data_IF_578899801599
#
_entry.id   IF_578899801599
#
_cell.length_a   1.000
_cell.length_b   1.000
_cell.length_c   1.000
_cell.angle_alpha   90.00
_cell.angle_beta   90.00
_cell.angle_gamma   90.00
#
_symmetry.space_group_name_H-M   'P 1'
#
loop_
_entity.id
_entity.type
_entity.pdbx_description
1 polymer ?
#
# COMPACT_ATOMS: atom_id res chain seq x y z
N UNK A 1 -32.36 -16.45 70.26
CA UNK A 1 -32.22 -16.24 70.12
C UNK A 1 -31.14 -15.81 68.75
N UNK A 2 -31.23 -16.14 68.66
CA UNK A 2 -30.52 -16.02 67.90
C UNK A 2 -29.84 -16.03 67.00
N UNK A 3 -29.92 -15.97 66.96
CA UNK A 3 -29.37 -15.79 65.57
C UNK A 3 -28.44 -15.44 65.45
N UNK A 4 -28.66 -15.34 65.02
CA UNK A 4 -28.13 -15.28 64.36
C UNK A 4 -27.54 -15.48 63.35
N UNK A 5 -27.60 -14.83 63.28
CA UNK A 5 -27.06 -15.43 62.18
C UNK A 5 -26.68 -14.94 61.56
N UNK A 6 -26.54 -15.12 61.30
CA UNK A 6 -26.05 -14.80 60.49
C UNK A 6 -25.78 -14.73 59.81
N UNK A 7 -25.37 -14.67 59.59
CA UNK A 7 -24.99 -14.36 59.16
C UNK A 7 -24.03 -14.23 58.13
N UNK A 8 -24.39 -14.61 57.72
CA UNK A 8 -23.46 -14.34 57.51
C UNK A 8 -23.31 -14.24 56.24
N UNK A 9 -22.86 -14.08 55.97
CA UNK A 9 -22.81 -13.77 54.76
C UNK A 9 -22.30 -13.46 54.23
N UNK A 10 -21.95 -13.56 53.78
CA UNK A 10 -21.40 -13.73 52.95
C UNK A 10 -20.85 -13.18 52.13
N UNK A 11 -20.95 -13.37 52.00
CA UNK A 11 -20.49 -12.99 51.18
C UNK A 11 -19.67 -12.93 50.50
N UNK A 12 -19.67 -13.11 50.18
CA UNK A 12 -19.14 -12.65 49.15
C UNK A 12 -18.91 -12.68 48.16
N UNK A 13 -18.35 -12.59 47.92
CA UNK A 13 -17.96 -12.79 47.04
C UNK A 13 -17.51 -12.24 46.05
N UNK A 14 -17.07 -12.17 45.24
CA UNK A 14 -16.93 -12.17 44.36
C UNK A 14 -16.48 -11.57 43.54
N UNK A 15 -15.85 -11.66 43.26
CA UNK A 15 -15.17 -11.50 42.16
C UNK A 15 -15.19 -11.35 41.50
N UNK A 16 -14.61 -11.12 41.08
CA UNK A 16 -14.58 -11.00 40.30
C UNK A 16 -14.09 -10.66 39.05
N UNK A 17 -13.96 -10.83 38.63
CA UNK A 17 -13.46 -10.93 37.92
C UNK A 17 -12.93 -10.08 36.81
N UNK A 18 -12.84 -10.48 36.45
CA UNK A 18 -11.99 -10.00 35.36
C UNK A 18 -11.81 -9.80 34.77
N UNK A 19 -11.23 -9.68 33.81
CA UNK A 19 -11.00 -9.74 33.03
C UNK A 19 -10.72 -9.30 32.00
N UNK A 20 -10.36 -9.49 31.79
CA UNK A 20 -9.30 -9.20 30.75
C UNK A 20 -9.18 -8.62 29.87
N UNK A 21 -9.29 -8.65 29.44
CA UNK A 21 -8.83 -8.49 28.20
C UNK A 21 -8.45 -8.10 27.14
N UNK A 22 -8.08 -8.35 26.96
CA UNK A 22 -7.44 -8.22 26.01
C UNK A 22 -7.13 -7.90 24.97
N UNK A 23 -6.74 -7.96 24.56
CA UNK A 23 -6.57 -7.33 22.97
C UNK A 23 -5.92 -7.20 21.95
N UNK A 24 -5.87 -7.15 21.71
CA UNK A 24 -5.26 -7.01 20.88
C UNK A 24 -4.62 -6.81 20.34
N UNK A 25 -4.29 -6.43 19.54
CA UNK A 25 -3.96 -6.27 18.81
C UNK A 25 -3.76 -5.94 17.73
N UNK A 26 -3.77 -5.70 16.81
CA UNK A 26 -3.49 -6.64 16.50
C UNK A 26 -3.13 -5.40 15.11
N UNK A 27 -2.39 -5.36 14.92
CA UNK A 27 -1.73 -5.24 14.19
C UNK A 27 -1.27 -5.23 13.21
N UNK A 28 -1.26 -4.58 12.51
CA UNK A 28 -1.29 -5.28 11.25
C UNK A 28 -0.80 -5.24 10.38
N UNK A 29 0.13 -5.14 10.18
CA UNK A 29 0.94 -4.85 8.96
C UNK A 29 0.45 -4.04 7.73
N UNK A 30 0.17 -3.78 8.06
CA UNK A 30 0.35 -2.91 6.48
C UNK A 30 1.50 -2.66 6.47
N UNK A 31 2.70 -3.16 6.76
CA UNK A 31 3.78 -2.39 5.72
C UNK A 31 3.62 -2.87 4.90
N UNK A 32 3.12 -3.91 4.55
CA UNK A 32 2.86 -3.80 2.66
C UNK A 32 2.46 -3.11 2.00
N UNK A 33 1.91 -2.20 2.28
CA UNK A 33 1.00 -1.57 1.46
C UNK A 33 2.27 -0.31 0.97
N UNK A 34 3.28 -0.20 1.79
CA UNK A 34 3.72 0.97 1.53
C UNK A 34 4.58 0.98 -0.05
N UNK A 35 4.72 -0.50 -0.15
CA UNK A 35 5.48 -0.93 -2.03
C UNK A 35 5.30 -0.35 -2.66
N UNK A 36 5.16 0.07 -3.79
CA UNK A 36 3.97 0.37 -5.21
C UNK A 36 5.00 -1.05 -5.90
N UNK A 37 3.29 -1.13 -6.55
CA UNK A 37 3.50 -1.52 -8.04
C UNK A 37 3.85 -0.57 -9.26
N UNK A 38 5.47 -1.62 -9.66
CA UNK A 38 6.22 -0.85 -10.94
C UNK A 38 5.51 -1.46 -11.73
N UNK A 39 5.29 -0.42 -13.18
CA UNK A 39 4.71 -1.21 -14.89
C UNK A 39 5.96 -0.41 -15.81
N UNK A 40 6.51 -1.16 -16.50
CA UNK A 40 7.40 -0.30 -17.72
C UNK A 40 5.99 -0.37 -18.88
N UNK A 41 6.33 1.30 -19.20
CA UNK A 41 5.42 1.32 -20.46
C UNK A 41 6.33 1.37 -21.92
N UNK A 42 6.39 0.55 -22.49
CA UNK A 42 7.05 1.14 -23.56
C UNK A 42 6.38 1.07 -24.73
N UNK A 43 7.14 2.59 -24.93
CA UNK A 43 6.83 3.11 -26.66
C UNK A 43 7.92 2.89 -28.06
N UNK A 44 7.78 3.19 -28.81
CA UNK A 44 8.74 3.48 -29.82
C UNK A 44 9.50 3.98 -29.91
N UNK A 45 9.92 5.08 -28.71
CA UNK A 45 11.10 5.83 -28.75
C UNK A 45 11.45 4.99 -27.38
N UNK A 46 11.03 4.77 -26.30
CA UNK A 46 11.78 4.27 -25.16
C UNK A 46 10.73 4.05 -24.03
N UNK A 47 10.93 3.53 -22.93
CA UNK A 47 10.83 2.76 -21.83
C UNK A 47 10.33 3.76 -20.50
N UNK A 48 9.50 3.20 -19.81
CA UNK A 48 9.39 4.30 -18.57
C UNK A 48 9.28 3.08 -17.66
N UNK A 49 9.56 3.36 -16.94
CA UNK A 49 8.85 2.48 -15.24
C UNK A 49 7.83 3.89 -14.17
N UNK A 50 6.82 3.35 -14.26
CA UNK A 50 5.96 4.14 -13.84
C UNK A 50 5.41 3.65 -12.06
N UNK A 51 4.95 4.45 -11.27
CA UNK A 51 4.20 3.66 -10.76
C UNK A 51 2.29 4.30 -10.51
N UNK A 52 1.08 3.78 -9.96
CA UNK A 52 0.01 4.56 -9.87
C UNK A 52 -0.12 5.10 -9.18
N UNK A 53 -0.52 6.62 -9.13
CA UNK A 53 -0.27 7.16 -8.14
C UNK A 53 -1.76 7.33 -6.90
N UNK A 54 -1.66 7.14 -5.76
CA UNK A 54 -2.88 6.37 -5.28
C UNK A 54 -4.02 6.88 -4.88
N UNK A 55 -3.16 8.34 -4.93
CA UNK A 55 -4.63 9.07 -4.30
C UNK A 55 -5.01 9.91 -5.67
N UNK A 56 -4.47 9.88 -6.99
CA UNK A 56 -5.00 10.49 -7.91
C UNK A 56 -6.59 10.13 -8.31
N UNK A 57 -7.68 11.20 -8.42
CA UNK A 57 -8.41 11.23 -8.70
C UNK A 57 -8.76 10.36 -10.13
N UNK A 58 -9.34 9.75 -10.35
CA UNK A 58 -9.48 8.92 -11.88
C UNK A 58 -8.25 7.51 -12.32
N UNK A 59 -7.40 7.40 -11.04
CA UNK A 59 -6.07 6.61 -11.77
C UNK A 59 -6.74 5.30 -11.50
N UNK A 60 -5.63 4.85 -12.35
CA UNK A 60 -6.73 3.26 -12.53
C UNK A 60 -6.01 2.14 -11.61
N UNK A 61 -6.43 0.91 -11.30
CA UNK A 61 -5.99 -0.01 -10.61
C UNK A 61 -4.39 0.22 -10.83
N UNK A 62 -3.90 -0.49 -10.02
CA UNK A 62 -2.29 -1.34 -10.59
C UNK A 62 -1.91 -2.67 -11.14
N UNK A 63 -2.68 -2.55 -11.95
CA UNK A 63 -2.62 -3.63 -12.57
C UNK A 63 -2.67 -2.78 -14.27
N UNK A 64 -1.72 -3.92 -15.14
CA UNK A 64 -1.10 -3.45 -16.67
C UNK A 64 -2.33 -3.21 -17.39
N UNK A 65 -3.74 -4.54 -17.35
CA UNK A 65 -4.52 -4.34 -18.18
C UNK A 65 -5.32 -3.15 -17.62
N UNK A 66 -5.77 -2.56 -16.61
CA UNK A 66 -6.04 -1.70 -16.22
C UNK A 66 -5.76 -0.40 -16.77
N UNK A 67 -4.66 -0.18 -16.54
CA UNK A 67 -3.42 0.61 -17.02
C UNK A 67 -4.02 1.35 -18.35
N UNK A 68 -3.73 0.17 -19.24
CA UNK A 68 -3.69 -0.17 -20.72
C UNK A 68 -4.96 0.26 -21.20
N UNK A 69 -6.47 -0.35 -20.33
CA UNK A 69 -7.80 0.31 -20.67
C UNK A 69 -7.85 1.81 -20.40
N UNK A 70 -7.39 2.19 -19.22
CA UNK A 70 -7.77 3.50 -18.52
C UNK A 70 -6.84 4.78 -19.55
N UNK A 71 -5.96 4.22 -20.11
CA UNK A 71 -5.04 4.89 -20.99
C UNK A 71 -5.96 4.87 -22.26
N UNK A 72 -6.06 3.88 -22.89
CA UNK A 72 -7.07 3.92 -24.32
C UNK A 72 -8.10 4.78 -24.13
N UNK A 73 -8.90 4.71 -22.96
CA UNK A 73 -10.24 5.22 -22.67
C UNK A 73 -10.01 7.00 -22.24
N UNK A 74 -9.03 7.71 -21.92
CA UNK A 74 -8.18 8.82 -21.78
C UNK A 74 -7.64 9.54 -22.06
N UNK A 75 -7.29 8.47 -23.19
CA UNK A 75 -6.10 9.37 -24.18
C UNK A 75 -4.76 9.66 -23.40
N UNK A 76 -4.65 9.64 -22.18
CA UNK A 76 -3.34 10.16 -20.87
C UNK A 76 -3.85 10.05 -19.52
N UNK A 77 -2.72 9.28 -19.04
CA UNK A 77 -2.69 9.49 -17.66
C UNK A 77 -1.47 9.79 -16.85
N UNK A 78 -1.99 10.68 -15.21
CA UNK A 78 -0.62 10.77 -14.91
C UNK A 78 0.23 9.47 -14.26
N UNK A 79 1.49 9.42 -13.81
CA UNK A 79 1.86 8.76 -13.10
C UNK A 79 3.25 9.36 -12.34
N UNK A 80 3.81 8.47 -11.35
CA UNK A 80 5.13 8.72 -10.81
C UNK A 80 6.23 7.86 -12.07
N UNK A 81 7.15 8.75 -12.22
CA UNK A 81 8.30 8.02 -12.78
C UNK A 81 9.32 7.82 -12.36
N UNK A 82 9.59 6.22 -12.22
CA UNK A 82 10.77 5.97 -11.16
C UNK A 82 11.79 5.91 -12.02
N UNK A 83 13.02 5.85 -11.04
CA UNK A 83 13.90 5.74 -12.03
C UNK A 83 15.19 4.81 -11.02
N UNK A 84 16.64 4.43 -11.01
CA UNK A 84 17.22 3.98 -10.01
C UNK A 84 18.19 5.48 -9.82
N UNK A 85 18.37 4.97 -8.55
CA UNK A 85 19.47 6.07 -7.89
C UNK A 85 19.81 5.53 -7.00
N UNK A 86 21.33 6.34 -6.38
CA UNK A 86 22.00 5.47 -4.96
C UNK A 86 20.84 6.03 -3.88
N UNK A 87 20.98 5.29 -3.23
CA UNK A 87 20.53 5.81 -1.35
C UNK A 87 21.65 6.13 -0.70
N UNK A 88 21.23 6.30 0.32
CA UNK A 88 21.70 7.13 1.42
C UNK A 88 22.94 6.16 1.73
N UNK A 89 22.62 4.72 2.07
CA UNK A 89 23.90 3.83 2.62
C UNK A 89 24.49 3.03 0.94
N UNK A 90 24.77 3.75 0.37
CA UNK A 90 25.14 3.24 -1.41
C UNK A 90 24.39 2.38 -1.79
N UNK A 91 23.60 1.51 -1.53
CA UNK A 91 22.77 0.54 -2.35
C UNK A 91 22.11 1.63 -3.33
N UNK A 92 21.92 0.76 -4.13
CA UNK A 92 20.96 1.09 -5.14
C UNK A 92 19.47 1.26 -4.75
N UNK A 93 18.81 2.03 -5.29
CA UNK A 93 16.96 1.92 -4.94
C UNK A 93 16.38 2.43 -5.95
N UNK A 94 15.24 2.12 -6.69
CA UNK A 94 14.27 2.26 -7.86
C UNK A 94 13.28 3.28 -6.96
N UNK A 95 13.59 4.97 -7.13
CA UNK A 95 12.81 5.94 -6.17
C UNK A 95 11.82 6.84 -7.46
N UNK A 96 10.56 7.26 -6.81
CA UNK A 96 9.99 8.37 -7.50
C UNK A 96 10.77 9.25 -7.95
N UNK A 97 10.85 9.95 -9.52
CA UNK A 97 11.38 11.02 -9.54
C UNK A 97 10.48 11.81 -9.99
N UNK A 98 9.56 12.13 -10.67
CA UNK A 98 8.99 13.16 -10.80
C UNK A 98 7.01 12.42 -11.60
N UNK A 99 6.36 13.37 -11.22
CA UNK A 99 4.64 13.41 -12.13
C UNK A 99 5.38 13.20 -13.65
N UNK A 100 4.93 12.25 -14.62
CA UNK A 100 4.83 12.54 -15.95
C UNK A 100 3.15 12.04 -16.35
N UNK A 101 2.92 12.63 -17.77
CA UNK A 101 2.00 12.22 -18.69
C UNK A 101 2.19 11.25 -19.14
N UNK A 102 1.43 10.53 -19.32
CA UNK A 102 1.89 9.32 -20.61
C UNK A 102 0.39 9.44 -21.46
N UNK A 103 0.91 9.43 -22.74
CA UNK A 103 -0.16 9.89 -23.31
C UNK A 103 -0.31 8.21 -24.25
N UNK A 104 -1.70 8.03 -24.81
CA UNK A 104 -1.62 6.38 -25.75
C UNK A 104 -1.47 6.41 -27.26
N UNK A 105 -1.26 5.57 -27.22
CA UNK A 105 -0.85 5.45 -28.66
C UNK A 105 -0.61 4.35 -29.42
N UNK A 106 -0.73 3.65 -30.48
CA UNK A 106 -1.14 2.60 -30.72
C UNK A 106 -0.30 1.61 -30.27
N UNK A 107 1.25 2.00 -30.41
CA UNK A 107 1.98 0.97 -30.18
C UNK A 107 2.59 0.66 -28.75
N UNK A 108 1.70 1.41 -27.86
CA UNK A 108 2.03 1.66 -26.75
C UNK A 108 1.84 0.40 -25.68
N UNK A 109 2.41 0.06 -24.51
CA UNK A 109 2.45 -1.49 -24.48
C UNK A 109 2.59 -0.96 -22.73
N UNK A 110 1.87 -1.72 -21.76
CA UNK A 110 1.92 -2.14 -20.17
C UNK A 110 2.48 -3.34 -20.03
N UNK A 111 3.37 -3.44 -19.01
CA UNK A 111 3.88 -4.23 -18.83
C UNK A 111 4.44 -4.23 -17.01
N UNK A 112 4.24 -5.34 -16.31
CA UNK A 112 4.77 -5.63 -15.02
C UNK A 112 5.70 -5.68 -14.95
N UNK A 113 6.31 -4.52 -13.92
CA UNK A 113 7.80 -4.46 -13.70
C UNK A 113 8.58 -4.88 -12.35
N UNK A 114 9.08 -5.59 -12.41
CA UNK A 114 9.69 -6.42 -11.17
C UNK A 114 11.25 -5.81 -10.85
N UNK A 115 11.57 -4.69 -10.12
CA UNK A 115 12.71 -4.65 -10.31
C UNK A 115 14.06 -5.14 -9.46
N UNK A 116 15.16 -5.30 -9.32
CA UNK A 116 15.97 -6.61 -8.52
C UNK A 116 15.87 -5.45 -7.43
N UNK A 117 16.43 -4.53 -6.66
CA UNK A 117 16.80 -3.58 -5.70
C UNK A 117 15.45 -3.06 -5.28
N UNK A 118 15.30 -2.53 -4.16
CA UNK A 118 14.43 -1.80 -3.08
C UNK A 118 13.43 -0.58 -3.90
N UNK A 119 12.47 -0.75 -3.49
CA UNK A 119 11.53 0.25 -4.09
C UNK A 119 11.02 1.28 -3.23
N UNK A 120 11.38 2.55 -3.28
CA UNK A 120 10.84 3.49 -2.61
C UNK A 120 9.41 3.73 -2.81
N UNK A 121 8.65 4.14 -2.04
CA UNK A 121 7.18 4.41 -1.48
C UNK A 121 7.25 5.82 -2.74
N UNK A 122 5.48 5.81 -2.95
CA UNK A 122 5.12 7.23 -3.48
C UNK A 122 5.51 8.14 -2.37
N UNK A 123 5.57 9.27 -3.14
CA UNK A 123 5.80 10.60 -1.74
C UNK A 123 3.85 11.13 -1.34
#
# INVERSE_FOLDING_TARGET
>A
MQTTSLRRFGAAVTLAAVSLATVFASVTAVADTTKPLLFKIVTVKDDVIVAVPPDEAGAPRPEAAAIGQALAAKGALTFWQYATRKAADGALEMAPRAKISVLAHDSLRVEPYTPAVRVVPVP
#
